data_IF_810867230912
#
_entry.id   IF_810867230912
#
_cell.length_a   1.000
_cell.length_b   1.000
_cell.length_c   1.000
_cell.angle_alpha   90.00
_cell.angle_beta   90.00
_cell.angle_gamma   90.00
#
_symmetry.space_group_name_H-M   'P 1'
#
loop_
_entity.id
_entity.type
_entity.pdbx_description
1 polymer ?
#
# COMPACT_ATOMS: atom_id res chain seq x y z
N UNK A 1 -26.37 17.40 16.78
CA UNK A 1 -26.27 18.76 16.20
C UNK A 1 -25.59 18.27 15.33
N UNK A 2 -25.88 19.49 14.03
CA UNK A 2 -25.52 19.39 12.29
C UNK A 2 -25.42 17.91 11.43
N UNK A 3 -26.69 17.91 10.65
CA UNK A 3 -26.87 17.07 9.93
C UNK A 3 -27.07 17.74 8.46
N UNK A 4 -26.75 19.20 8.53
CA UNK A 4 -26.96 20.23 6.96
C UNK A 4 -25.81 20.74 6.12
N UNK A 5 -24.95 19.93 6.36
CA UNK A 5 -23.35 20.71 6.23
C UNK A 5 -23.05 20.35 4.39
N UNK A 6 -24.27 18.95 4.22
CA UNK A 6 -23.53 18.51 2.90
C UNK A 6 -24.68 19.39 1.24
N UNK A 7 -25.44 20.19 2.07
CA UNK A 7 -26.43 21.09 1.09
C UNK A 7 -25.17 21.91 0.45
N UNK A 8 -24.41 22.74 0.86
CA UNK A 8 -23.17 23.22 0.27
C UNK A 8 -21.76 23.17 -0.30
N UNK A 9 -21.27 21.78 -0.71
CA UNK A 9 -20.22 21.64 -1.12
C UNK A 9 -20.39 21.47 -2.63
N UNK A 10 -20.98 22.16 -3.62
CA UNK A 10 -20.98 21.80 -4.85
C UNK A 10 -19.80 21.36 -5.71
N UNK A 11 -19.25 20.91 -4.88
CA UNK A 11 -17.43 20.47 -5.83
C UNK A 11 -16.91 19.29 -5.10
N UNK A 12 -18.21 18.79 -3.90
CA UNK A 12 -17.41 17.57 -3.12
C UNK A 12 -16.16 17.94 -2.31
N UNK A 13 -15.39 18.79 -2.54
CA UNK A 13 -14.39 19.50 -2.04
C UNK A 13 -14.21 19.23 -0.20
N UNK A 14 -15.26 19.78 0.58
CA UNK A 14 -15.37 18.91 2.20
C UNK A 14 -15.05 17.54 2.41
N UNK A 15 -15.82 16.89 1.23
CA UNK A 15 -16.05 15.44 1.14
C UNK A 15 -14.93 14.94 1.04
N UNK A 16 -13.98 15.24 0.00
CA UNK A 16 -12.40 14.83 -0.72
C UNK A 16 -11.54 15.27 0.83
N UNK A 17 -11.57 16.97 1.15
CA UNK A 17 -10.88 17.00 2.09
C UNK A 17 -10.88 15.87 3.62
N UNK A 18 -12.40 15.75 4.14
CA UNK A 18 -12.56 14.13 4.66
C UNK A 18 -11.97 12.77 4.64
N UNK A 19 -11.79 12.76 3.39
CA UNK A 19 -11.08 11.29 2.94
C UNK A 19 -9.61 11.55 3.08
N UNK A 20 -9.04 12.89 2.43
CA UNK A 20 -7.88 12.85 3.00
C UNK A 20 -7.09 12.93 4.16
N UNK A 21 -8.27 13.74 5.48
CA UNK A 21 -8.10 13.23 6.69
C UNK A 21 -7.91 12.07 7.39
N UNK A 22 -9.05 11.48 6.54
CA UNK A 22 -9.10 9.62 7.36
C UNK A 22 -8.05 8.94 7.03
N UNK A 23 -7.38 9.40 5.47
CA UNK A 23 -6.57 8.50 4.85
C UNK A 23 -4.84 9.13 5.91
N UNK A 24 -4.82 10.54 6.57
CA UNK A 24 -3.72 11.02 7.35
C UNK A 24 -3.52 9.76 8.92
N UNK A 25 -5.05 10.04 9.15
CA UNK A 25 -5.23 9.35 10.12
C UNK A 25 -4.86 8.01 10.38
N UNK A 26 -5.19 7.07 9.23
CA UNK A 26 -5.13 5.75 9.07
C UNK A 26 -3.62 4.83 8.64
N UNK A 27 -2.51 6.23 8.18
CA UNK A 27 -1.25 6.13 7.85
C UNK A 27 -0.41 6.65 9.29
N UNK A 28 -1.02 6.93 10.36
CA UNK A 28 -0.15 7.18 11.43
C UNK A 28 -0.08 6.16 13.02
N UNK A 29 -1.21 5.54 12.47
CA UNK A 29 -1.79 4.45 13.41
C UNK A 29 -0.76 3.28 13.40
N UNK A 30 0.02 2.93 12.17
CA UNK A 30 0.56 2.25 11.75
C UNK A 30 2.10 2.09 12.81
N UNK A 31 2.66 2.46 13.24
CA UNK A 31 4.00 3.04 13.89
C UNK A 31 3.35 3.46 15.18
N UNK A 32 3.04 2.20 16.11
CA UNK A 32 3.01 2.16 17.58
C UNK A 32 3.54 0.81 17.99
N UNK A 33 4.35 0.44 17.44
CA UNK A 33 5.36 -0.96 18.51
C UNK A 33 5.09 -0.93 20.07
N UNK A 34 5.07 -1.56 20.59
CA UNK A 34 4.60 -1.15 22.20
C UNK A 34 6.13 -1.55 22.52
N UNK A 35 7.22 -0.34 23.05
CA UNK A 35 8.48 -0.92 23.99
C UNK A 35 7.99 -1.53 24.96
N UNK A 36 8.26 -2.83 25.06
CA UNK A 36 8.19 -4.17 26.02
C UNK A 36 9.64 -3.27 26.80
N UNK A 37 9.36 -2.80 28.02
CA UNK A 37 10.02 -2.59 28.79
C UNK A 37 10.47 -3.28 29.82
N UNK A 38 11.57 -3.78 29.84
CA UNK A 38 12.02 -4.72 30.71
C UNK A 38 12.51 -4.49 32.13
N UNK A 39 11.41 -5.67 32.93
CA UNK A 39 11.30 -5.22 34.19
C UNK A 39 13.07 -5.40 34.90
N UNK A 40 13.30 -4.71 36.43
CA UNK A 40 14.44 -4.81 37.08
C UNK A 40 14.14 -5.65 37.97
N UNK A 41 14.31 -6.60 38.39
CA UNK A 41 14.54 -7.77 39.83
C UNK A 41 14.47 -6.90 41.21
N UNK A 42 13.93 -6.63 41.94
CA UNK A 42 14.37 -6.27 43.07
C UNK A 42 13.11 -7.42 44.35
N UNK A 43 13.51 -7.88 45.16
CA UNK A 43 13.23 -9.01 45.91
C UNK A 43 11.89 -8.37 46.70
N UNK A 44 10.89 -8.72 47.59
CA UNK A 44 10.34 -9.04 48.70
C UNK A 44 9.17 -9.98 49.30
N UNK A 45 8.94 -10.78 50.11
CA UNK A 45 8.02 -11.48 50.06
C UNK A 45 6.49 -10.89 50.83
N UNK A 46 5.72 -11.31 50.56
CA UNK A 46 4.49 -11.47 51.73
C UNK A 46 3.02 -12.32 51.38
N UNK A 47 3.08 -13.39 51.87
CA UNK A 47 1.61 -14.19 51.96
C UNK A 47 0.64 -13.20 52.38
N UNK A 48 -0.27 -13.73 51.39
CA UNK A 48 -1.96 -14.17 52.02
C UNK A 48 -2.46 -14.44 50.51
N UNK A 49 -3.84 -15.71 50.89
CA UNK A 49 -4.61 -15.72 49.77
C UNK A 49 -5.48 -14.69 49.65
N UNK A 50 -5.84 -14.81 48.24
CA UNK A 50 -7.02 -13.80 47.46
C UNK A 50 -7.42 -15.39 46.55
N UNK A 51 -9.02 -14.96 46.12
CA UNK A 51 -9.59 -16.00 45.54
C UNK A 51 -9.84 -15.34 43.75
N UNK A 52 -8.87 -15.82 43.13
CA UNK A 52 -8.76 -15.74 41.54
C UNK A 52 -10.17 -16.06 41.22
N UNK A 53 -10.95 -15.56 39.93
CA UNK A 53 -11.62 -15.62 39.33
C UNK A 53 -11.39 -16.85 38.14
N UNK A 54 -11.85 -17.56 38.15
CA UNK A 54 -11.41 -18.48 36.92
C UNK A 54 -11.51 -17.86 35.42
N UNK A 55 -10.26 -17.81 34.62
CA UNK A 55 -9.77 -17.74 33.70
C UNK A 55 -10.59 -18.80 32.67
N UNK A 56 -12.17 -18.08 31.49
CA UNK A 56 -12.72 -18.80 31.40
C UNK A 56 -12.42 -18.99 29.43
N UNK A 57 -10.95 -18.91 29.77
CA UNK A 57 -10.22 -19.42 28.27
C UNK A 57 -9.44 -20.44 28.03
N UNK A 58 -9.43 -21.25 29.53
CA UNK A 58 -8.83 -22.82 29.67
C UNK A 58 -9.46 -23.60 28.76
N UNK A 59 -9.38 -23.74 27.12
CA UNK A 59 -9.71 -24.55 26.77
C UNK A 59 -8.84 -26.32 27.26
N UNK A 60 -9.39 -26.78 28.28
CA UNK A 60 -8.57 -28.00 28.09
C UNK A 60 -8.74 -29.05 26.96
N UNK A 61 -7.74 -29.00 26.74
CA UNK A 61 -6.88 -30.40 25.26
C UNK A 61 -6.65 -31.16 25.96
N UNK A 62 -8.18 -32.29 26.70
CA UNK A 62 -8.00 -33.96 26.88
C UNK A 62 -8.34 -34.73 25.48
N UNK A 63 -7.48 -34.88 24.76
CA UNK A 63 -7.59 -35.95 23.88
C UNK A 63 -6.80 -37.63 24.44
N UNK A 64 -7.30 -37.79 24.99
CA UNK A 64 -6.89 -39.34 25.33
C UNK A 64 -6.28 -40.24 23.84
N UNK A 65 -5.45 -40.75 24.16
CA UNK A 65 -5.20 -41.70 22.46
C UNK A 65 -5.98 -43.08 22.84
N UNK A 66 -5.83 -44.06 22.21
CA UNK A 66 -4.99 -44.94 21.55
C UNK A 66 -4.83 -45.31 20.53
N UNK A 67 -3.44 -45.83 20.16
CA UNK A 67 -2.95 -47.05 19.05
C UNK A 67 -3.00 -46.54 17.77
N UNK A 68 -1.98 -46.66 16.79
CA UNK A 68 -1.75 -47.06 15.52
C UNK A 68 -1.23 -46.42 14.76
N UNK A 69 0.40 -45.86 14.90
CA UNK A 69 1.32 -45.98 13.72
C UNK A 69 2.01 -45.03 13.62
N UNK A 70 3.74 -45.52 14.21
CA UNK A 70 4.66 -44.60 13.82
C UNK A 70 5.19 -44.41 12.68
N UNK A 71 4.92 -43.28 12.02
CA UNK A 71 5.88 -43.27 11.35
C UNK A 71 6.64 -41.83 11.91
N UNK A 72 8.07 -41.44 11.39
CA UNK A 72 9.12 -41.09 11.65
C UNK A 72 9.13 -39.17 11.66
N UNK A 73 8.48 -38.82 12.81
CA UNK A 73 8.56 -37.36 12.95
C UNK A 73 9.78 -36.80 13.12
N UNK A 74 10.40 -36.71 12.03
CA UNK A 74 12.02 -35.85 12.09
C UNK A 74 11.49 -34.80 12.43
N UNK A 75 11.76 -33.58 13.59
CA UNK A 75 12.78 -32.37 13.83
C UNK A 75 12.18 -31.50 12.78
N UNK A 76 10.84 -30.85 12.97
CA UNK A 76 10.46 -29.29 12.87
C UNK A 76 10.89 -28.07 13.73
N UNK A 77 11.07 -28.89 14.90
CA UNK A 77 10.70 -27.70 16.21
C UNK A 77 12.34 -27.68 16.52
N UNK A 78 13.62 -28.54 16.38
CA UNK A 78 14.68 -27.77 16.27
C UNK A 78 14.71 -26.86 15.32
N UNK A 79 14.43 -26.96 14.12
CA UNK A 79 15.04 -25.89 13.08
C UNK A 79 14.47 -24.61 13.54
N UNK A 80 12.89 -24.62 14.40
CA UNK A 80 12.56 -23.28 14.92
C UNK A 80 13.67 -22.51 16.18
N UNK A 81 13.89 -23.43 16.69
CA UNK A 81 14.79 -23.18 17.45
C UNK A 81 16.41 -22.63 17.39
N UNK A 82 17.27 -23.19 16.37
CA UNK A 82 18.08 -23.04 15.64
C UNK A 82 18.00 -21.60 14.82
N UNK A 83 16.89 -21.30 14.41
CA UNK A 83 16.70 -19.74 14.02
C UNK A 83 16.84 -18.45 15.02
N UNK A 84 16.42 -18.83 15.93
CA UNK A 84 16.27 -18.04 17.58
C UNK A 84 17.64 -17.51 17.87
N UNK A 85 19.05 -18.18 17.34
CA UNK A 85 20.33 -17.66 17.69
C UNK A 85 21.26 -16.99 17.03
N UNK A 86 20.99 -16.84 15.82
CA UNK A 86 21.81 -15.93 14.91
C UNK A 86 21.61 -14.50 14.60
N UNK A 87 21.02 -14.05 16.03
CA UNK A 87 20.97 -12.29 15.93
C UNK A 87 21.82 -11.84 16.39
N UNK A 88 23.22 -12.31 16.87
CA UNK A 88 24.33 -11.99 17.38
C UNK A 88 25.56 -12.24 17.01
N UNK A 89 25.66 -11.89 16.04
CA UNK A 89 26.84 -11.75 15.01
C UNK A 89 27.39 -10.37 14.52
N UNK A 90 28.19 -9.56 15.37
CA UNK A 90 28.19 -7.98 15.14
C UNK A 90 28.87 -8.05 13.55
N UNK A 91 27.70 -7.19 12.63
CA UNK A 91 28.61 -7.05 11.65
C UNK A 91 29.46 -5.97 11.18
N UNK A 92 31.22 -6.75 11.27
CA UNK A 92 32.11 -6.34 11.40
C UNK A 92 32.29 -4.93 10.05
N UNK A 93 31.12 -4.63 9.14
CA UNK A 93 31.33 -3.81 8.13
C UNK A 93 30.65 -2.61 8.24
N UNK A 94 30.40 -2.00 9.18
CA UNK A 94 30.48 -0.64 9.17
C UNK A 94 31.70 -0.14 10.02
N UNK A 95 32.94 -0.10 8.91
CA UNK A 95 33.97 1.01 9.38
C UNK A 95 33.59 2.10 9.38
N UNK A 96 33.12 2.96 10.27
CA UNK A 96 33.02 4.68 9.89
C UNK A 96 34.51 4.75 10.20
N UNK A 97 34.89 5.17 9.14
CA UNK A 97 36.45 5.93 9.66
C UNK A 97 36.13 7.39 11.02
N UNK A 98 36.53 7.02 11.94
CA UNK A 98 36.44 8.08 13.21
C UNK A 98 37.93 8.97 12.55
N UNK A 99 37.89 9.74 11.37
CA UNK A 99 38.94 10.31 11.26
C UNK A 99 38.50 11.86 10.80
N UNK A 100 37.66 12.48 11.42
CA UNK A 100 37.52 13.95 11.33
C UNK A 100 37.24 14.35 12.80
N UNK A 101 38.23 15.61 13.56
CA UNK A 101 37.22 16.06 14.58
C UNK A 101 36.27 17.10 14.32
N UNK A 102 35.52 16.81 13.86
CA UNK A 102 34.22 17.80 13.43
C UNK A 102 33.79 18.01 14.33
N UNK A 103 33.62 19.01 15.45
CA UNK A 103 32.37 19.05 16.47
C UNK A 103 31.17 18.92 15.43
N UNK A 104 30.12 17.77 15.86
CA UNK A 104 28.78 17.57 15.40
C UNK A 104 28.27 19.15 15.71
N UNK A 105 27.95 19.96 15.10
CA UNK A 105 26.79 21.40 15.16
C UNK A 105 25.39 20.09 14.89
N UNK A 106 24.65 20.19 16.45
CA UNK A 106 23.57 19.88 16.00
C UNK A 106 22.13 20.91 15.49
N UNK A 107 22.66 21.94 15.27
CA UNK A 107 22.20 23.28 14.24
C UNK A 107 22.31 23.26 12.34
N UNK A 108 23.40 22.62 12.28
CA UNK A 108 23.98 22.53 10.49
C UNK A 108 22.97 22.06 10.17
N UNK A 109 21.73 21.05 10.19
CA UNK A 109 20.41 20.89 9.39
C UNK A 109 19.62 22.05 9.36
N UNK A 110 19.53 23.16 9.94
CA UNK A 110 18.38 24.03 9.89
C UNK A 110 18.52 24.24 8.60
N UNK A 111 17.22 24.63 7.63
CA UNK A 111 17.24 24.84 6.61
C UNK A 111 17.37 26.60 6.58
N UNK A 112 17.07 27.02 7.45
CA UNK A 112 17.10 28.53 7.79
C UNK A 112 18.55 29.21 8.20
N UNK A 113 19.69 28.56 8.22
CA UNK A 113 21.09 28.86 8.31
C UNK A 113 21.54 29.33 7.03
N UNK A 114 21.60 31.15 6.68
CA UNK A 114 21.76 32.21 6.13
C UNK A 114 23.10 31.78 5.56
N UNK A 115 23.74 30.55 5.68
CA UNK A 115 25.14 30.69 5.23
C UNK A 115 25.91 29.97 4.23
N UNK A 116 25.06 29.51 3.56
CA UNK A 116 25.50 28.96 2.48
C UNK A 116 25.21 29.30 0.96
N UNK A 117 25.83 30.25 0.80
CA UNK A 117 25.27 31.21 -0.82
C UNK A 117 26.09 30.44 -1.75
N UNK A 118 26.28 29.12 -2.00
CA UNK A 118 26.52 28.41 -3.67
C UNK A 118 25.72 28.56 -4.63
N UNK A 119 24.84 29.66 -4.96
CA UNK A 119 23.86 29.70 -5.85
C UNK A 119 24.98 30.76 -7.22
N UNK A 120 26.15 30.02 -7.68
CA UNK A 120 26.71 30.40 -9.15
C UNK A 120 25.67 30.47 -10.08
N UNK A 121 25.55 31.82 -10.26
CA UNK A 121 25.14 32.99 -11.48
C UNK A 121 24.92 32.13 -12.78
N UNK A 122 24.01 32.16 -13.37
CA UNK A 122 23.48 31.73 -14.94
C UNK A 122 22.80 33.07 -15.22
N UNK A 123 23.36 33.81 -16.09
CA UNK A 123 23.05 35.15 -15.92
C UNK A 123 21.74 34.81 -17.50
N UNK A 124 20.70 35.88 -17.07
CA UNK A 124 20.23 35.76 -18.62
C UNK A 124 20.76 36.76 -19.36
N UNK A 125 21.00 36.71 -20.83
CA UNK A 125 21.23 37.40 -21.80
C UNK A 125 19.97 37.86 -22.71
N UNK A 126 19.24 38.92 -22.32
CA UNK A 126 18.36 39.76 -23.06
C UNK A 126 18.92 40.11 -24.23
N UNK A 127 18.03 40.26 -25.46
CA UNK A 127 18.69 40.69 -26.89
C UNK A 127 17.13 41.09 -27.23
N UNK A 128 16.83 42.59 -27.19
CA UNK A 128 15.51 43.28 -27.89
C UNK A 128 15.69 43.07 -29.36
N UNK A 129 14.60 42.49 -29.96
CA UNK A 129 14.60 42.99 -31.45
C UNK A 129 12.43 43.19 -31.71
N UNK A 130 11.88 43.90 -32.24
CA UNK A 130 11.24 44.48 -33.16
C UNK A 130 9.56 43.24 -32.92
N UNK A 131 8.77 44.51 -33.11
CA UNK A 131 6.83 44.11 -32.99
C UNK A 131 6.73 44.33 -34.53
N UNK A 132 6.15 43.22 -35.39
CA UNK A 132 5.35 42.89 -36.38
C UNK A 132 5.33 41.43 -36.61
N UNK A 133 4.78 40.33 -36.38
CA UNK A 133 4.41 39.48 -36.83
C UNK A 133 2.38 38.85 -36.49
N UNK A 134 2.26 39.23 -37.46
CA UNK A 134 0.86 38.46 -37.51
C UNK A 134 0.50 37.15 -36.08
N UNK A 135 -0.59 36.98 -35.27
CA UNK A 135 -1.25 36.39 -34.43
C UNK A 135 -1.01 34.83 -35.42
N UNK A 136 0.60 33.99 -35.51
CA UNK A 136 0.23 32.76 -35.71
C UNK A 136 -0.61 31.72 -34.59
N UNK A 137 -1.86 31.49 -34.60
CA UNK A 137 -2.27 30.39 -34.02
C UNK A 137 -1.46 29.59 -32.69
N UNK A 138 -1.49 29.79 -32.05
CA UNK A 138 -0.46 29.20 -31.02
C UNK A 138 -1.25 27.74 -31.14
N UNK A 139 0.12 26.42 -31.92
CA UNK A 139 -0.44 25.35 -32.23
C UNK A 139 0.15 24.37 -31.04
N UNK A 140 -0.86 23.79 -30.55
CA UNK A 140 -0.30 22.45 -29.79
C UNK A 140 0.19 23.50 -28.28
N UNK A 141 -1.13 24.17 -26.87
CA UNK A 141 -0.96 23.46 -25.94
C UNK A 141 -1.34 22.17 -25.35
N UNK A 142 -0.33 21.84 -25.63
CA UNK A 142 0.23 20.19 -24.95
C UNK A 142 -0.91 19.79 -24.38
N UNK A 143 -1.51 18.81 -24.55
CA UNK A 143 -2.34 18.94 -23.27
C UNK A 143 -2.24 17.89 -22.32
N UNK A 144 -1.74 18.46 -21.31
CA UNK A 144 -0.44 18.74 -19.84
C UNK A 144 -0.89 17.53 -19.40
N UNK A 145 0.48 16.42 -19.64
CA UNK A 145 -0.11 15.05 -19.35
C UNK A 145 -0.20 14.99 -18.02
N UNK A 146 -1.75 13.92 -17.88
CA UNK A 146 -2.09 13.91 -16.59
C UNK A 146 -1.50 12.82 -15.96
N UNK A 147 -0.82 12.30 -16.23
CA UNK A 147 -0.09 11.15 -15.74
C UNK A 147 0.82 11.27 -15.10
N UNK A 148 1.17 12.83 -15.26
CA UNK A 148 2.47 13.19 -14.36
C UNK A 148 2.40 13.95 -13.65
N UNK A 149 0.94 14.41 -13.41
CA UNK A 149 0.37 14.93 -12.15
C UNK A 149 0.96 14.51 -11.05
N UNK A 150 1.17 15.26 -9.87
CA UNK A 150 1.37 15.01 -8.44
C UNK A 150 0.03 14.39 -7.85
N UNK A 151 -0.44 13.81 -6.74
CA UNK A 151 -0.94 13.38 -5.94
C UNK A 151 -2.32 14.70 -6.00
N UNK A 152 -1.69 15.37 -5.68
CA UNK A 152 -1.82 16.92 -4.76
C UNK A 152 -2.43 17.56 -5.99
N UNK A 153 -1.72 18.03 -7.04
CA UNK A 153 -2.52 18.26 -8.13
C UNK A 153 -3.48 17.40 -8.94
N UNK A 154 -3.71 16.57 -8.48
CA UNK A 154 -4.82 15.69 -8.86
C UNK A 154 -6.14 16.10 -8.27
N UNK A 155 -5.90 16.16 -7.14
CA UNK A 155 -7.58 16.68 -6.21
C UNK A 155 -8.48 17.46 -6.92
N UNK A 156 -7.90 18.31 -7.48
CA UNK A 156 -9.25 19.33 -8.23
C UNK A 156 -9.75 18.43 -9.42
N UNK A 157 -8.95 17.99 -10.38
CA UNK A 157 -9.27 17.04 -11.30
C UNK A 157 -10.24 15.96 -10.49
N UNK A 158 -9.84 15.40 -9.54
CA UNK A 158 -10.24 14.36 -9.00
C UNK A 158 -12.14 14.61 -8.21
N UNK A 159 -12.32 15.66 -7.83
CA UNK A 159 -13.36 15.88 -7.36
C UNK A 159 -14.60 16.40 -8.97
N UNK A 160 -13.60 17.19 -9.81
CA UNK A 160 -14.79 17.00 -11.28
C UNK A 160 -14.85 15.60 -11.71
N UNK A 161 -13.96 14.64 -11.62
CA UNK A 161 -14.28 13.22 -12.02
C UNK A 161 -15.69 12.44 -10.97
N UNK A 162 -15.29 13.35 -9.94
CA UNK A 162 -16.73 12.46 -9.00
C UNK A 162 -17.70 12.54 -9.65
N UNK A 163 -18.26 13.40 -10.32
CA UNK A 163 -19.28 14.19 -10.82
C UNK A 163 -19.65 13.44 -12.09
N UNK A 164 -18.36 12.65 -12.98
CA UNK A 164 -19.05 12.55 -14.06
C UNK A 164 -19.10 10.58 -14.31
N UNK A 165 -20.14 10.64 -14.51
CA UNK A 165 -21.07 9.34 -14.20
C UNK A 165 -20.42 8.36 -15.03
N UNK A 166 -19.80 8.86 -16.41
CA UNK A 166 -19.48 7.78 -17.40
C UNK A 166 -17.87 7.37 -16.62
N UNK A 167 -17.11 8.05 -16.15
CA UNK A 167 -15.91 7.59 -15.48
C UNK A 167 -16.02 6.42 -14.35
N UNK A 168 -16.84 6.80 -13.27
CA UNK A 168 -17.64 6.31 -12.70
C UNK A 168 -18.29 4.79 -12.82
N UNK A 169 -18.95 5.03 -14.00
CA UNK A 169 -19.13 3.84 -14.23
C UNK A 169 -18.37 2.28 -15.23
N UNK A 170 -17.42 3.30 -15.72
CA UNK A 170 -15.95 1.97 -16.04
C UNK A 170 -15.28 1.75 -14.97
N UNK A 171 -15.25 2.48 -13.61
CA UNK A 171 -13.98 2.25 -12.77
C UNK A 171 -15.05 0.74 -11.87
N UNK A 172 -16.35 1.17 -11.97
CA UNK A 172 -17.35 0.13 -11.54
C UNK A 172 -17.15 -1.57 -12.31
N UNK A 173 -17.21 -1.27 -13.50
CA UNK A 173 -16.80 -2.39 -14.54
C UNK A 173 -15.08 -2.69 -14.35
N UNK A 174 -14.59 -1.96 -14.36
CA UNK A 174 -13.02 -2.67 -14.29
C UNK A 174 -12.91 -3.42 -13.15
N UNK A 175 -13.79 -2.99 -11.97
CA UNK A 175 -13.79 -3.47 -10.14
C UNK A 175 -14.78 -4.62 -10.53
N UNK A 176 -15.34 -5.15 -11.54
CA UNK A 176 -16.50 -6.25 -11.60
C UNK A 176 -15.39 -7.04 -12.21
N UNK A 177 -14.68 -6.75 -13.20
CA UNK A 177 -14.16 -7.44 -14.28
C UNK A 177 -12.68 -8.14 -13.35
N UNK A 178 -12.36 -7.26 -12.21
CA UNK A 178 -11.16 -8.09 -11.70
C UNK A 178 -11.98 -9.20 -10.81
N UNK A 179 -12.94 -8.54 -10.28
CA UNK A 179 -13.57 -9.23 -9.09
C UNK A 179 -13.97 -11.13 -9.56
N UNK A 180 -14.40 -10.86 -11.06
CA UNK A 180 -14.54 -12.22 -11.78
C UNK A 180 -13.41 -12.66 -12.11
N UNK A 181 -12.32 -12.14 -11.98
CA UNK A 181 -10.68 -12.76 -12.80
C UNK A 181 -10.49 -13.18 -11.26
N UNK A 182 -10.83 -12.59 -10.13
CA UNK A 182 -10.18 -13.18 -9.00
C UNK A 182 -10.74 -14.34 -8.14
N UNK A 183 -12.01 -14.95 -8.73
CA UNK A 183 -12.91 -15.50 -8.22
C UNK A 183 -12.43 -16.56 -9.17
N UNK A 184 -12.43 -16.65 -10.91
CA UNK A 184 -12.13 -17.52 -11.59
C UNK A 184 -10.78 -18.23 -11.33
N UNK A 185 -9.67 -17.44 -11.11
CA UNK A 185 -8.34 -17.92 -10.65
C UNK A 185 -8.57 -19.05 -9.41
N UNK A 186 -9.43 -18.23 -8.38
CA UNK A 186 -9.51 -18.83 -7.25
C UNK A 186 -9.81 -20.24 -7.66
N UNK A 187 -11.04 -20.45 -8.09
CA UNK A 187 -11.99 -21.42 -8.30
C UNK A 187 -10.78 -22.50 -9.01
N UNK A 188 -10.21 -22.30 -10.66
CA UNK A 188 -9.28 -23.14 -11.22
C UNK A 188 -7.97 -23.50 -10.05
N UNK A 189 -7.94 -22.84 -9.39
CA UNK A 189 -6.50 -22.89 -8.16
C UNK A 189 -7.22 -24.47 -7.53
N UNK A 190 -8.24 -24.11 -6.63
CA UNK A 190 -9.09 -25.02 -5.35
C UNK A 190 -9.10 -25.86 -6.81
N UNK A 191 -9.64 -25.99 -7.91
CA UNK A 191 -9.50 -27.38 -8.45
C UNK A 191 -8.20 -28.27 -8.35
N UNK A 192 -7.31 -27.53 -8.78
CA UNK A 192 -6.19 -28.40 -9.65
C UNK A 192 -5.54 -28.94 -7.97
N UNK A 193 -5.75 -27.72 -6.69
CA UNK A 193 -5.12 -28.49 -5.41
C UNK A 193 -5.97 -29.61 -5.20
N UNK A 194 -7.22 -29.88 -5.17
CA UNK A 194 -7.78 -31.20 -4.98
C UNK A 194 -7.89 -32.40 -6.04
N UNK A 195 -7.19 -32.27 -7.32
CA UNK A 195 -6.95 -32.99 -7.89
C UNK A 195 -5.47 -33.53 -7.97
N UNK A 196 -4.41 -32.84 -7.64
CA UNK A 196 -2.84 -32.30 -8.00
C UNK A 196 -2.57 -34.02 -6.91
N UNK A 197 -3.13 -34.30 -5.91
CA UNK A 197 -2.70 -35.43 -5.10
C UNK A 197 -3.32 -36.56 -6.11
N UNK A 198 -4.10 -37.09 -6.63
CA UNK A 198 -4.14 -37.65 -7.60
C UNK A 198 -3.22 -38.13 -8.64
N UNK A 199 -3.30 -36.88 -9.35
CA UNK A 199 -2.61 -36.97 -10.47
C UNK A 199 -0.77 -36.98 -10.11
N UNK A 200 -0.70 -36.00 -9.67
CA UNK A 200 0.94 -35.95 -9.46
C UNK A 200 1.67 -36.71 -7.28
N UNK A 201 1.21 -37.81 -7.45
CA UNK A 201 1.95 -38.72 -6.17
C UNK A 201 3.38 -38.53 -6.07
N UNK A 202 4.19 -37.84 -6.77
CA UNK A 202 5.70 -37.21 -6.30
C UNK A 202 5.45 -36.09 -6.18
N UNK A 203 5.92 -35.99 -5.28
CA UNK A 203 5.75 -34.51 -3.77
C UNK A 203 6.76 -33.61 -5.06
N UNK A 204 7.99 -33.52 -5.23
CA UNK A 204 8.60 -33.28 -5.95
C UNK A 204 7.96 -32.47 -7.45
N UNK A 205 7.49 -33.54 -8.30
CA UNK A 205 6.94 -32.84 -9.46
C UNK A 205 5.27 -31.97 -8.78
N UNK A 206 4.74 -32.61 -8.42
CA UNK A 206 3.31 -31.69 -7.63
C UNK A 206 3.99 -30.20 -7.38
N UNK A 207 5.09 -29.88 -6.68
CA UNK A 207 5.26 -28.76 -6.06
C UNK A 207 5.88 -28.04 -7.37
N UNK A 208 6.55 -28.63 -8.75
CA UNK A 208 7.13 -27.53 -10.13
C UNK A 208 5.79 -27.75 -10.41
N UNK A 209 4.35 -28.28 -10.47
CA UNK A 209 3.32 -28.20 -11.45
C UNK A 209 2.05 -26.76 -10.83
N UNK A 210 2.12 -27.24 -9.19
CA UNK A 210 1.90 -25.77 -8.69
C UNK A 210 2.48 -24.51 -8.82
N UNK A 211 4.01 -24.66 -8.91
CA UNK A 211 4.26 -23.64 -9.24
C UNK A 211 4.26 -22.27 -10.32
N UNK A 212 4.37 -23.95 -11.48
CA UNK A 212 4.02 -23.12 -12.97
C UNK A 212 2.44 -23.12 -12.69
N UNK A 213 1.62 -23.16 -12.05
CA UNK A 213 0.36 -22.47 -12.49
C UNK A 213 0.28 -21.49 -11.34
N UNK A 214 0.90 -21.26 -10.19
CA UNK A 214 0.96 -20.11 -9.64
C UNK A 214 1.49 -18.91 -10.71
N UNK A 215 3.05 -19.50 -11.25
CA UNK A 215 3.34 -18.22 -12.23
C UNK A 215 2.45 -17.48 -13.38
N UNK A 216 1.61 -19.02 -13.80
CA UNK A 216 0.74 -18.28 -14.91
C UNK A 216 -0.45 -17.26 -14.15
N UNK A 217 -1.15 -17.96 -13.28
CA UNK A 217 -2.00 -17.01 -12.63
C UNK A 217 -1.64 -15.63 -11.89
N UNK A 218 -0.56 -15.34 -11.78
CA UNK A 218 -0.01 -14.07 -11.47
C UNK A 218 0.44 -13.57 -12.75
N UNK A 219 0.66 -14.09 -14.05
CA UNK A 219 0.73 -13.35 -15.17
C UNK A 219 -0.26 -12.86 -16.09
N UNK A 220 -1.65 -13.81 -15.48
CA UNK A 220 -2.94 -13.11 -16.00
C UNK A 220 -3.76 -12.19 -15.11
N UNK A 221 -3.00 -12.04 -13.93
CA UNK A 221 -3.02 -11.07 -13.27
C UNK A 221 -2.65 -9.79 -13.91
N UNK A 222 -1.14 -9.61 -14.04
CA UNK A 222 -0.43 -8.77 -14.59
C UNK A 222 -1.39 -8.10 -15.61
N UNK A 223 -1.50 -9.00 -16.93
CA UNK A 223 -2.53 -8.52 -17.98
C UNK A 223 -3.78 -7.85 -17.54
N UNK A 224 -4.01 -8.19 -16.43
CA UNK A 224 -5.71 -7.37 -16.27
C UNK A 224 -5.14 -6.49 -15.66
N UNK A 225 -4.06 -6.30 -14.30
CA UNK A 225 -4.03 -5.22 -13.93
C UNK A 225 -3.67 -3.79 -15.12
N UNK A 226 -2.85 -4.18 -16.10
CA UNK A 226 -2.60 -3.59 -17.15
C UNK A 226 -3.45 -2.92 -18.14
N UNK A 227 -4.15 -3.85 -18.33
CA UNK A 227 -5.26 -3.49 -19.12
C UNK A 227 -6.40 -2.21 -18.15
N UNK A 228 -6.14 -2.25 -17.22
CA UNK A 228 -6.76 -1.71 -16.60
C UNK A 228 -6.36 -0.22 -16.08
N UNK A 229 -4.75 -0.20 -16.13
CA UNK A 229 -4.75 0.84 -16.27
C UNK A 229 -4.53 1.72 -17.89
N UNK A 230 -4.78 1.04 -18.62
CA UNK A 230 -5.02 1.61 -20.17
C UNK A 230 -5.90 1.85 -20.13
N UNK A 231 -6.98 1.04 -19.79
CA UNK A 231 -8.58 1.73 -19.40
C UNK A 231 -9.01 3.08 -18.81
N UNK A 232 -8.24 2.93 -17.49
CA UNK A 232 -8.35 4.35 -16.65
C UNK A 232 -7.65 5.67 -16.91
N UNK A 233 -6.25 5.08 -18.02
CA UNK A 233 -5.58 6.11 -18.97
C UNK A 233 -6.47 6.63 -19.70
N UNK A 234 -7.64 5.93 -20.30
CA UNK A 234 -8.25 6.55 -21.65
C UNK A 234 -9.32 7.39 -21.08
N UNK A 235 -9.52 6.77 -19.84
CA UNK A 235 -10.71 7.44 -18.88
C UNK A 235 -10.43 8.83 -18.40
N UNK A 236 -8.59 9.22 -18.53
CA UNK A 236 -8.41 10.53 -18.19
C UNK A 236 -8.04 10.73 -16.81
N UNK A 237 -8.07 9.57 -16.22
CA UNK A 237 -7.90 9.58 -14.75
C UNK A 237 -5.97 9.99 -14.29
N UNK A 238 -6.40 11.09 -13.55
CA UNK A 238 -4.84 11.75 -13.45
C UNK A 238 -3.98 10.81 -12.24
N UNK A 239 -2.54 11.12 -13.28
CA UNK A 239 -1.42 10.22 -12.13
C UNK A 239 -1.75 8.97 -13.02
N UNK A 240 -2.19 8.35 -13.60
CA UNK A 240 -2.89 6.81 -14.34
C UNK A 240 -1.42 7.19 -15.31
N UNK A 241 -1.07 6.27 -15.23
CA UNK A 241 0.09 5.42 -16.26
C UNK A 241 0.36 3.71 -16.13
N UNK A 242 0.28 3.21 -17.35
CA UNK A 242 0.61 1.73 -17.73
C UNK A 242 2.20 2.00 -17.15
N UNK A 243 2.29 0.73 -16.02
CA UNK A 243 4.01 0.83 -15.01
C UNK A 243 3.59 -0.30 -14.53
N UNK A 244 4.85 -0.95 -14.14
CA UNK A 244 5.19 -1.85 -13.55
C UNK A 244 6.08 -1.29 -12.25
N UNK A 245 6.41 0.20 -12.01
CA UNK A 245 7.23 0.58 -11.17
C UNK A 245 6.21 0.37 -9.35
N UNK A 246 6.45 0.18 -8.37
CA UNK A 246 5.88 -0.11 -7.10
C UNK A 246 5.65 1.57 -6.75
N UNK A 247 6.51 2.54 -7.00
CA UNK A 247 6.23 3.67 -6.28
C UNK A 247 5.05 4.13 -7.01
N UNK A 248 5.01 4.31 -8.20
CA UNK A 248 3.81 4.93 -9.31
C UNK A 248 2.36 4.33 -9.18
N UNK A 249 2.49 2.72 -9.16
CA UNK A 249 1.51 1.80 -9.08
C UNK A 249 0.90 2.36 -7.41
N UNK A 250 1.64 2.99 -6.34
CA UNK A 250 1.24 3.31 -5.15
C UNK A 250 0.40 5.01 -5.36
N UNK A 251 0.83 5.36 -6.03
CA UNK A 251 0.43 6.68 -6.30
C UNK A 251 -1.05 6.26 -6.96
N UNK A 252 -0.90 5.67 -7.89
CA UNK A 252 -1.99 5.24 -8.73
C UNK A 252 -3.57 4.81 -7.46
N UNK A 253 -2.97 3.67 -6.93
CA UNK A 253 -3.58 2.60 -6.04
C UNK A 253 -3.89 4.31 -4.83
N UNK A 254 -3.72 4.96 -4.26
CA UNK A 254 -3.77 6.57 -3.52
C UNK A 254 -5.33 7.54 -4.39
N UNK A 255 -4.85 7.51 -5.86
CA UNK A 255 -5.87 8.24 -6.12
C UNK A 255 -7.52 7.50 -6.55
N UNK A 256 -7.08 5.88 -7.30
CA UNK A 256 -7.88 5.11 -7.33
C UNK A 256 -9.04 4.64 -6.09
N UNK A 257 -8.23 4.94 -4.96
CA UNK A 257 -8.97 4.78 -3.60
C UNK A 257 -9.72 5.50 -3.25
N UNK A 258 -9.51 6.90 -3.55
CA UNK A 258 -10.28 8.52 -3.01
C UNK A 258 -11.37 8.27 -4.41
N UNK A 259 -11.61 8.04 -5.68
CA UNK A 259 -12.92 7.63 -6.43
C UNK A 259 -13.42 6.68 -6.07
N UNK A 260 -12.65 5.44 -5.63
CA UNK A 260 -13.49 4.41 -4.89
C UNK A 260 -14.72 4.43 -3.67
N UNK A 261 -14.13 5.56 -2.85
CA UNK A 261 -14.57 5.74 -1.24
C UNK A 261 -15.72 6.94 -2.15
N UNK A 262 -15.38 7.86 -3.17
CA UNK A 262 -16.78 8.42 -3.62
C UNK A 262 -17.60 7.87 -4.08
N UNK A 263 -17.57 6.96 -4.86
CA UNK A 263 -18.27 6.13 -5.68
C UNK A 263 -18.94 5.16 -4.27
N UNK A 264 -18.64 4.92 -3.56
CA UNK A 264 -18.99 3.75 -2.71
C UNK A 264 -20.08 4.79 -1.88
N UNK A 265 -19.83 6.00 -0.99
CA UNK A 265 -20.55 6.49 -0.51
C UNK A 265 -22.06 7.40 -1.25
N UNK A 266 -21.49 7.11 -2.76
CA UNK A 266 -22.87 7.82 -3.93
C UNK A 266 -23.84 6.75 -3.99
N UNK A 267 -23.29 5.30 -3.90
CA UNK A 267 -24.32 4.22 -4.08
C UNK A 267 -24.75 3.87 -2.88
N UNK A 268 -24.22 4.60 -1.38
CA UNK A 268 -25.29 4.47 0.11
C UNK A 268 -26.16 5.47 -0.13
N UNK A 269 -25.91 6.87 -0.30
CA UNK A 269 -27.22 8.02 -1.04
C UNK A 269 -28.28 7.67 -1.52
N UNK A 270 -27.99 7.01 -2.62
CA UNK A 270 -29.16 6.58 -3.37
C UNK A 270 -29.69 5.70 -2.83
N UNK A 271 -29.07 4.42 -1.95
CA UNK A 271 -30.29 3.22 -1.36
C UNK A 271 -31.38 3.61 -0.12
N UNK A 272 -30.54 5.12 0.89
CA UNK A 272 -31.11 5.75 2.01
C UNK A 272 -32.77 6.20 1.35
N UNK A 273 -32.15 7.25 0.02
CA UNK A 273 -33.59 8.47 -0.36
C UNK A 273 -34.78 7.20 -0.75
#
# INVERSE_FOLDING_TARGET
>A
MNLNHNKYDPHGVQRLLEILRRQQDTNSNAISTPVIAAPTSETRSSTLPHPYASNPFSLASSSSSPLGSRIHAIDVESEAAQRRRNYNAPSANYGVSALSDERFDPYALNPFSASDAVISKRALAVASALPNAKPAVAASAEARDLASLSFAEALPILSTLSTDSSALTRIRTLRKQQHQLEHRLSKEYRQFSATADKQFPNAKARRAQDEKRRIAMLHQWDECVRKQQDELKKAGIPAVKVTTEKREMDKQRKVLNVLVEMLDDAETEDRNG
#
